data_IF_577749063238
#
_entry.id   IF_577749063238
#
_cell.length_a   1.000
_cell.length_b   1.000
_cell.length_c   1.000
_cell.angle_alpha   90.00
_cell.angle_beta   90.00
_cell.angle_gamma   90.00
#
_symmetry.space_group_name_H-M   'P 1'
#
loop_
_entity.id
_entity.type
_entity.pdbx_description
1 polymer ?
#
# COMPACT_ATOMS: atom_id res chain seq x y z
N UNK A 1 28.41 -7.12 80.31
CA UNK A 1 28.61 -6.39 79.16
C UNK A 1 27.62 -7.52 77.85
N UNK A 2 26.79 -6.40 77.53
CA UNK A 2 25.58 -7.36 76.60
C UNK A 2 26.33 -6.73 75.43
N UNK A 3 26.37 -8.19 74.50
CA UNK A 3 27.41 -7.65 73.22
C UNK A 3 25.54 -7.68 72.18
N UNK A 4 25.04 -6.24 71.68
CA UNK A 4 24.33 -6.58 70.98
C UNK A 4 24.45 -7.30 69.27
N UNK A 5 24.26 -8.27 68.90
CA UNK A 5 23.91 -8.60 67.47
C UNK A 5 23.37 -7.78 66.45
N UNK A 6 23.95 -7.49 65.81
CA UNK A 6 23.83 -6.34 64.33
C UNK A 6 22.63 -7.41 63.51
N UNK A 7 21.64 -6.88 63.03
CA UNK A 7 20.62 -7.56 62.32
C UNK A 7 21.38 -7.71 61.13
N UNK A 8 21.60 -9.38 60.32
CA UNK A 8 22.17 -9.51 59.36
C UNK A 8 20.65 -9.19 58.07
N UNK A 9 21.14 -8.31 57.36
CA UNK A 9 20.19 -8.35 55.96
C UNK A 9 20.13 -9.25 55.27
N UNK A 10 18.89 -9.54 55.47
CA UNK A 10 18.25 -10.19 54.48
C UNK A 10 18.11 -10.73 53.26
N UNK A 11 18.65 -11.42 52.05
CA UNK A 11 19.22 -11.10 51.05
C UNK A 11 18.30 -10.81 50.44
N UNK A 12 18.31 -9.58 49.94
CA UNK A 12 17.19 -9.19 48.75
C UNK A 12 17.41 -10.01 47.54
N UNK A 13 16.50 -10.66 47.25
CA UNK A 13 16.65 -11.81 46.04
C UNK A 13 16.04 -10.63 44.56
N UNK A 14 17.12 -9.70 44.27
CA UNK A 14 17.27 -8.91 43.10
C UNK A 14 16.56 -9.31 41.91
N UNK A 15 15.50 -9.45 41.47
CA UNK A 15 14.56 -9.90 40.53
C UNK A 15 15.21 -9.77 39.31
N UNK A 16 15.99 -9.70 38.88
CA UNK A 16 16.59 -9.25 37.33
C UNK A 16 15.43 -9.73 36.28
N UNK A 17 14.96 -8.24 36.03
CA UNK A 17 13.80 -8.55 35.10
C UNK A 17 14.27 -9.50 33.50
N UNK A 18 13.35 -9.96 33.04
CA UNK A 18 13.28 -10.84 31.81
C UNK A 18 13.63 -9.76 31.00
N UNK A 19 14.51 -9.63 30.37
CA UNK A 19 14.85 -8.77 28.50
C UNK A 19 13.56 -9.38 28.10
N UNK A 20 12.60 -8.54 28.12
CA UNK A 20 12.08 -8.58 25.84
C UNK A 20 12.46 -8.75 25.51
N UNK A 21 13.45 -10.32 25.50
CA UNK A 21 13.78 -10.39 23.64
C UNK A 21 12.69 -10.17 22.42
N UNK A 22 12.36 -9.25 22.02
CA UNK A 22 11.17 -9.54 20.57
C UNK A 22 11.53 -10.38 20.30
N UNK A 23 10.93 -11.45 19.63
CA UNK A 23 11.38 -12.92 18.94
C UNK A 23 11.60 -11.73 17.76
N UNK A 24 12.82 -12.11 16.61
CA UNK A 24 13.00 -12.07 15.23
C UNK A 24 11.99 -11.75 14.86
N UNK A 25 12.77 -10.60 13.76
CA UNK A 25 11.54 -10.18 12.74
C UNK A 25 11.99 -11.56 11.36
N UNK A 26 10.70 -12.46 10.97
CA UNK A 26 10.83 -13.12 9.98
C UNK A 26 9.75 -12.53 8.93
N UNK A 27 9.97 -11.78 8.32
CA UNK A 27 9.11 -11.03 6.73
C UNK A 27 9.48 -12.25 6.04
N UNK A 28 10.56 -13.28 6.14
CA UNK A 28 10.51 -14.34 4.81
C UNK A 28 9.54 -15.18 4.87
N UNK A 29 9.65 -15.98 6.06
CA UNK A 29 8.40 -16.86 6.47
C UNK A 29 7.03 -16.33 6.06
N UNK A 30 6.71 -15.19 6.80
CA UNK A 30 5.58 -14.61 6.83
C UNK A 30 5.05 -14.40 5.01
N UNK A 31 6.06 -14.17 4.29
CA UNK A 31 5.67 -13.74 2.30
C UNK A 31 5.81 -15.35 1.95
N UNK A 32 6.44 -16.32 2.27
CA UNK A 32 6.60 -17.45 1.82
C UNK A 32 5.10 -18.50 2.04
N UNK A 33 4.36 -18.46 3.27
CA UNK A 33 2.96 -18.54 3.70
C UNK A 33 1.87 -18.29 3.03
N UNK A 34 1.95 -16.75 2.89
CA UNK A 34 0.88 -15.98 2.23
C UNK A 34 1.28 -16.28 -0.07
N UNK A 35 2.02 -16.26 -0.12
CA UNK A 35 2.53 -17.26 -1.42
C UNK A 35 1.76 -18.25 -1.45
N UNK A 36 2.29 -19.42 -0.80
CA UNK A 36 1.84 -20.36 -0.63
C UNK A 36 0.03 -20.67 -0.63
N UNK A 37 -0.76 -19.60 0.46
CA UNK A 37 -2.30 -19.72 0.24
C UNK A 37 -3.05 -19.53 -1.18
N UNK A 38 -2.00 -18.37 -1.68
CA UNK A 38 -2.18 -17.91 -3.39
C UNK A 38 -2.10 -19.14 -3.99
N UNK A 39 -1.01 -19.94 -4.25
CA UNK A 39 -0.77 -21.29 -4.83
C UNK A 39 -1.80 -21.75 -4.24
N UNK A 40 -2.30 -22.74 -3.10
CA UNK A 40 -2.88 -23.52 -2.70
C UNK A 40 -4.66 -23.30 -3.25
N UNK A 41 -5.20 -22.19 -3.55
CA UNK A 41 -6.06 -21.83 -4.01
C UNK A 41 -6.15 -21.32 -5.35
N UNK A 42 -5.04 -21.41 -6.42
CA UNK A 42 -4.87 -20.88 -7.68
C UNK A 42 -5.44 -19.77 -8.04
N UNK A 43 -4.76 -18.71 -7.04
CA UNK A 43 -5.43 -17.26 -6.89
C UNK A 43 -6.92 -16.66 -6.43
N UNK A 44 -8.07 -17.43 -6.55
CA UNK A 44 -8.90 -17.57 -6.39
C UNK A 44 -9.15 -16.81 -4.76
N UNK A 45 -9.48 -15.55 -5.37
CA UNK A 45 -9.18 -13.80 -4.19
C UNK A 45 -10.61 -14.77 -2.79
N UNK A 46 -11.33 -15.10 -3.27
CA UNK A 46 -12.96 -15.67 -2.15
C UNK A 46 -11.70 -17.15 -1.18
N UNK A 47 -11.20 -17.73 -1.49
CA UNK A 47 -10.89 -19.09 -1.02
C UNK A 47 -9.60 -18.39 -0.46
N UNK A 48 -9.07 -17.40 -0.80
CA UNK A 48 -7.31 -16.14 -0.25
C UNK A 48 -7.73 -16.05 0.63
N UNK A 49 -9.12 -15.05 0.64
CA UNK A 49 -9.29 -14.37 1.89
C UNK A 49 -9.89 -15.21 3.03
N UNK A 50 -10.51 -16.51 2.49
CA UNK A 50 -11.04 -17.38 3.88
C UNK A 50 -9.88 -17.88 4.45
N UNK A 51 -9.09 -18.67 3.81
CA UNK A 51 -7.65 -19.11 4.29
C UNK A 51 -6.66 -18.14 4.75
N UNK A 52 -7.13 -16.62 4.46
CA UNK A 52 -5.98 -15.54 5.43
C UNK A 52 -7.03 -15.58 6.76
N UNK A 53 -8.05 -15.07 6.72
CA UNK A 53 -9.12 -15.17 7.86
C UNK A 53 -9.19 -16.38 8.97
N UNK A 54 -8.52 -17.53 8.56
CA UNK A 54 -8.14 -18.50 9.30
C UNK A 54 -6.68 -19.00 9.69
N UNK A 55 -5.76 -18.08 8.94
CA UNK A 55 -4.56 -17.92 9.81
C UNK A 55 -3.97 -18.12 10.61
N UNK A 56 -3.09 -18.38 11.27
CA UNK A 56 -2.68 -17.86 12.93
C UNK A 56 -1.18 -16.50 12.60
N UNK A 57 -1.44 -16.59 11.25
CA UNK A 57 -0.14 -15.39 10.39
C UNK A 57 -0.63 -14.27 11.20
N UNK A 58 1.00 -13.70 11.85
CA UNK A 58 0.55 -11.99 12.47
C UNK A 58 0.96 -11.27 11.66
N UNK A 59 -0.40 -10.81 10.99
CA UNK A 59 -0.88 -9.51 10.77
C UNK A 59 -0.07 -8.23 10.95
N UNK A 60 -0.15 -8.38 12.81
CA UNK A 60 0.08 -6.65 13.12
C UNK A 60 0.93 -6.66 13.09
N UNK A 61 2.47 -7.63 12.61
CA UNK A 61 3.78 -7.54 12.63
C UNK A 61 4.07 -7.26 11.54
N UNK A 62 3.19 -8.28 10.39
CA UNK A 62 3.94 -8.08 8.92
C UNK A 62 3.39 -7.56 7.85
N UNK A 63 1.89 -6.69 7.90
CA UNK A 63 0.94 -5.84 7.42
C UNK A 63 1.47 -5.57 6.38
N UNK A 64 3.02 -4.85 6.61
CA UNK A 64 3.27 -3.87 4.92
C UNK A 64 3.64 -5.03 3.69
N UNK A 65 4.80 -6.42 4.96
CA UNK A 65 4.85 -7.53 4.26
C UNK A 65 4.06 -8.03 3.09
N UNK A 66 2.44 -8.28 3.69
CA UNK A 66 0.91 -8.97 3.40
C UNK A 66 0.51 -8.23 2.39
N UNK A 67 0.77 -6.30 2.41
CA UNK A 67 0.50 -6.02 1.13
C UNK A 67 1.38 -5.87 -0.43
N UNK A 68 2.87 -5.90 0.25
CA UNK A 68 3.64 -6.18 -0.55
C UNK A 68 3.34 -7.85 -1.60
N UNK A 69 3.30 -8.80 -0.89
CA UNK A 69 2.57 -9.63 -1.23
C UNK A 69 1.69 -9.51 -2.50
N UNK A 70 0.25 -9.21 -1.63
CA UNK A 70 -1.05 -8.90 -2.71
C UNK A 70 -0.63 -7.88 -4.19
N UNK A 71 0.56 -7.05 -4.16
CA UNK A 71 0.51 -6.11 -5.02
C UNK A 71 1.58 -6.63 -5.85
N UNK A 72 2.79 -7.57 -5.64
CA UNK A 72 3.95 -7.75 -6.03
C UNK A 72 3.93 -9.13 -6.60
N UNK A 73 2.99 -9.96 -5.65
CA UNK A 73 3.27 -11.80 -5.48
C UNK A 73 4.43 -11.93 -4.81
N UNK A 74 5.08 -11.00 -4.37
CA UNK A 74 5.86 -11.58 -2.82
C UNK A 74 6.48 -10.17 -1.99
N UNK A 75 7.34 -10.33 -1.27
CA UNK A 75 7.99 -9.18 -0.70
C UNK A 75 9.06 -8.23 -0.74
N UNK A 76 9.07 -7.20 -0.87
CA UNK A 76 10.27 -6.42 -2.15
C UNK A 76 11.25 -6.19 -0.59
N UNK A 77 12.50 -6.32 -1.83
CA UNK A 77 13.94 -6.03 -0.52
C UNK A 77 13.49 -4.33 0.07
N UNK A 78 14.21 -4.31 1.97
CA UNK A 78 13.68 -3.47 2.59
C UNK A 78 14.03 -1.99 1.56
N UNK A 79 13.12 -0.60 2.12
CA UNK A 79 13.35 0.39 1.00
C UNK A 79 13.22 0.52 -0.44
N UNK A 80 12.82 -0.56 -1.21
CA UNK A 80 12.67 -0.64 -2.69
C UNK A 80 11.25 -0.97 -3.29
N UNK A 81 11.16 -1.27 -4.55
CA UNK A 81 9.99 -1.85 -4.80
C UNK A 81 10.38 -2.92 -5.58
N UNK A 82 12.05 -3.63 -5.88
CA UNK A 82 12.07 -4.43 -6.53
C UNK A 82 11.94 -5.77 -5.43
N UNK A 83 11.15 -6.78 -6.14
CA UNK A 83 10.91 -8.39 -5.43
C UNK A 83 12.11 -8.90 -5.02
N UNK A 84 12.05 -9.53 -3.79
CA UNK A 84 13.51 -10.50 -3.33
C UNK A 84 13.19 -11.20 -4.53
N UNK A 85 15.04 -11.10 -4.40
CA UNK A 85 15.52 -12.44 -5.90
C UNK A 85 15.70 -13.89 -5.30
N UNK A 86 16.29 -14.04 -3.69
CA UNK A 86 15.49 -15.26 -2.89
C UNK A 86 13.77 -15.24 -2.51
N UNK A 87 13.06 -15.81 -3.28
CA UNK A 87 11.62 -16.03 -2.52
C UNK A 87 10.37 -16.65 -3.45
N UNK A 88 9.74 -17.20 -3.29
CA UNK A 88 8.41 -17.71 -4.29
C UNK A 88 7.47 -16.19 -4.59
N UNK A 89 7.38 -15.80 -6.30
CA UNK A 89 6.13 -15.17 -6.19
C UNK A 89 4.86 -16.07 -6.73
N UNK A 90 3.61 -15.26 -6.17
CA UNK A 90 2.94 -16.05 -6.41
C UNK A 90 2.37 -15.13 -7.98
N UNK A 91 1.55 -15.99 -9.15
CA UNK A 91 1.55 -14.86 -10.06
C UNK A 91 0.08 -14.20 -10.37
N UNK A 92 -0.52 -14.08 -9.17
CA UNK A 92 -2.18 -13.53 -9.20
C UNK A 92 -1.51 -12.22 -8.11
N UNK A 93 -0.86 -11.35 -8.56
CA UNK A 93 -0.87 -10.18 -8.08
C UNK A 93 -1.24 -9.43 -8.48
N UNK A 94 -1.32 -7.88 -8.37
CA UNK A 94 -2.27 -6.76 -8.73
C UNK A 94 -1.20 -6.51 -9.89
N UNK A 95 0.29 -6.69 -10.04
CA UNK A 95 1.35 -6.14 -10.79
C UNK A 95 1.31 -6.98 -11.77
N UNK A 96 0.79 -8.31 -11.68
CA UNK A 96 0.36 -9.35 -12.52
C UNK A 96 -0.14 -9.78 -13.34
N UNK A 97 -1.42 -8.98 -13.35
CA UNK A 97 -2.74 -9.37 -14.25
C UNK A 97 -2.97 -8.41 -15.38
N UNK A 98 -3.78 -8.28 -16.11
CA UNK A 98 -3.70 -7.29 -17.15
C UNK A 98 -4.11 -5.67 -17.05
N UNK A 99 -3.91 -5.05 -17.42
CA UNK A 99 -3.88 -3.49 -16.95
C UNK A 99 -5.27 -2.74 -17.20
N UNK A 100 -6.45 -3.42 -17.19
CA UNK A 100 -7.74 -3.51 -17.56
C UNK A 100 -8.61 -3.50 -15.94
N UNK A 101 -9.71 -3.05 -15.88
CA UNK A 101 -10.55 -2.50 -14.62
C UNK A 101 -11.06 -4.22 -14.50
N UNK A 102 -11.19 -4.98 -15.28
CA UNK A 102 -12.31 -6.06 -15.18
C UNK A 102 -11.30 -6.84 -14.34
N UNK A 103 -9.77 -7.21 -14.59
CA UNK A 103 -8.73 -7.51 -13.77
C UNK A 103 -8.40 -7.05 -12.62
N UNK A 104 -8.24 -5.98 -12.44
CA UNK A 104 -7.82 -5.00 -11.21
C UNK A 104 -9.09 -5.21 -9.86
N UNK A 105 -10.15 -4.80 -10.24
CA UNK A 105 -11.47 -4.53 -9.79
C UNK A 105 -11.56 -5.94 -8.55
N UNK A 106 -11.23 -7.28 -8.96
CA UNK A 106 -11.35 -7.95 -7.97
C UNK A 106 -10.38 -8.06 -7.12
N UNK A 107 -9.01 -7.82 -6.89
CA UNK A 107 -7.89 -7.06 -5.72
C UNK A 107 -8.44 -6.41 -5.12
N UNK A 108 -9.43 -5.10 -5.45
CA UNK A 108 -9.82 -3.70 -4.90
C UNK A 108 -10.90 -4.38 -3.85
N UNK A 109 -11.54 -5.19 -4.30
CA UNK A 109 -12.60 -6.07 -3.55
C UNK A 109 -12.51 -7.00 -2.26
N UNK A 110 -11.12 -8.02 -2.73
CA UNK A 110 -10.58 -8.24 -2.06
C UNK A 110 -9.93 -7.57 -0.70
N UNK A 111 -9.20 -6.49 -0.82
CA UNK A 111 -8.43 -5.90 -0.03
C UNK A 111 -9.30 -5.13 0.83
N UNK A 112 -10.61 -4.75 0.23
CA UNK A 112 -11.49 -4.03 1.09
C UNK A 112 -12.05 -5.10 1.92
N UNK A 113 -12.49 -6.00 1.69
CA UNK A 113 -13.07 -7.69 2.80
C UNK A 113 -12.17 -7.62 3.89
N UNK A 114 -11.12 -7.69 3.55
CA UNK A 114 -9.80 -7.89 4.34
C UNK A 114 -9.49 -6.96 5.24
N UNK A 115 -9.48 -5.85 5.10
CA UNK A 115 -9.67 -4.72 5.52
C UNK A 115 -10.93 -4.53 6.79
N UNK A 116 -12.16 -4.63 6.22
CA UNK A 116 -13.55 -4.88 6.90
C UNK A 116 -13.24 -6.14 7.67
N UNK A 117 -12.21 -6.64 7.86
CA UNK A 117 -12.15 -7.85 9.09
C UNK A 117 -11.15 -7.85 9.80
N UNK A 118 -10.41 -6.99 9.13
CA UNK A 118 -8.79 -6.48 10.02
C UNK A 118 -8.34 -5.28 9.69
N UNK A 119 -9.85 -4.19 10.17
CA UNK A 119 -9.41 -2.36 9.97
C UNK A 119 -7.80 -2.03 10.63
N UNK A 120 -7.60 -2.64 11.29
CA UNK A 120 -5.78 -2.38 11.81
C UNK A 120 -4.55 -2.53 10.38
N UNK A 121 -5.64 -3.20 9.31
CA UNK A 121 -3.97 -2.72 8.45
C UNK A 121 -4.28 -1.81 7.79
N UNK A 122 -5.48 -0.78 7.68
CA UNK A 122 -5.47 0.32 6.52
C UNK A 122 -3.81 0.75 6.79
N UNK A 123 -3.41 0.81 7.87
CA UNK A 123 -1.88 1.93 8.07
C UNK A 123 -1.33 1.06 7.21
N UNK A 124 -0.63 -0.01 6.81
CA UNK A 124 0.05 -1.46 6.40
C UNK A 124 -0.20 -0.77 4.56
N UNK A 125 -1.82 -0.75 4.19
CA UNK A 125 -1.82 -0.17 3.21
C UNK A 125 -1.03 0.94 2.96
N UNK A 126 -1.53 1.99 3.53
CA UNK A 126 -1.19 3.63 3.25
C UNK A 126 0.16 3.74 3.13
N UNK A 127 0.99 2.30 3.90
CA UNK A 127 2.62 2.34 3.93
C UNK A 127 2.66 2.16 2.31
N UNK A 128 2.75 0.77 2.15
CA UNK A 128 3.01 0.23 0.96
C UNK A 128 2.49 1.17 -0.28
N UNK A 129 0.88 1.68 -0.46
CA UNK A 129 0.74 2.55 -1.50
C UNK A 129 1.25 3.58 -1.45
N UNK A 130 2.29 4.54 -0.33
CA UNK A 130 2.74 6.22 -0.06
C UNK A 130 4.09 5.13 -0.96
N UNK A 131 4.78 4.22 -0.33
CA UNK A 131 6.34 3.73 -0.96
C UNK A 131 6.14 3.52 -2.74
N UNK A 132 4.74 3.33 -3.26
CA UNK A 132 4.85 2.84 -4.48
C UNK A 132 4.82 3.95 -5.00
N UNK A 133 3.80 4.67 -4.72
CA UNK A 133 3.74 5.63 -5.33
C UNK A 133 4.87 7.04 -5.17
N UNK A 134 5.68 7.21 -4.24
CA UNK A 134 7.14 7.38 -4.06
C UNK A 134 8.44 7.04 -5.06
N UNK A 135 7.98 5.73 -5.61
CA UNK A 135 8.71 4.89 -6.28
C UNK A 135 8.24 4.65 -7.82
N UNK A 136 7.41 5.09 -8.49
CA UNK A 136 6.66 5.43 -9.45
C UNK A 136 7.52 5.16 -11.04
N UNK A 137 9.17 6.10 -10.78
CA UNK A 137 10.11 6.27 -11.54
C UNK A 137 10.68 4.71 -11.62
N UNK A 138 10.66 3.98 -10.70
CA UNK A 138 11.14 2.00 -11.06
C UNK A 138 10.21 1.41 -11.19
N UNK A 139 9.05 1.61 -11.63
CA UNK A 139 7.98 0.96 -12.43
C UNK A 139 7.53 0.99 -13.81
N UNK A 140 7.94 0.07 -14.24
CA UNK A 140 7.49 0.30 -15.74
C UNK A 140 6.32 0.18 -16.34
N UNK A 141 5.80 1.54 -17.51
CA UNK A 141 4.87 2.23 -18.01
C UNK A 141 3.73 1.47 -17.37
N UNK A 142 3.28 0.63 -17.88
CA UNK A 142 2.26 -1.21 -17.85
C UNK A 142 2.14 -1.32 -16.27
N UNK A 143 3.28 -1.00 -15.50
CA UNK A 143 3.35 -1.55 -14.00
C UNK A 143 2.45 -0.15 -13.30
N UNK A 144 2.54 1.10 -13.43
CA UNK A 144 2.50 2.59 -13.40
C UNK A 144 0.41 2.81 -13.97
N UNK A 145 0.37 1.81 -15.00
CA UNK A 145 -1.28 2.20 -15.62
C UNK A 145 -1.39 0.94 -14.59
N UNK A 146 -1.37 -0.14 -14.34
CA UNK A 146 -2.20 -0.36 -13.62
C UNK A 146 -2.31 -0.37 -11.89
N UNK A 147 -1.04 0.24 -11.40
CA UNK A 147 -1.33 1.20 -10.06
C UNK A 147 -2.63 2.50 -10.12
N UNK A 148 -2.47 2.72 -11.27
CA UNK A 148 -3.19 4.32 -11.36
C UNK A 148 -4.78 3.50 -11.73
N UNK A 149 -4.49 2.28 -12.56
CA UNK A 149 -6.56 1.59 -12.33
C UNK A 149 -6.77 1.36 -10.48
N UNK A 150 -5.61 1.11 -10.23
CA UNK A 150 -6.40 0.06 -8.58
C UNK A 150 -6.91 1.35 -7.65
N UNK A 151 -6.15 2.88 -7.94
CA UNK A 151 -6.05 3.65 -7.18
C UNK A 151 -7.52 4.48 -7.64
N UNK A 152 -7.72 4.39 -8.70
CA UNK A 152 -9.17 4.87 -8.88
C UNK A 152 -10.42 4.07 -8.55
N UNK A 153 -10.22 2.70 -8.87
CA UNK A 153 -10.96 1.92 -8.02
C UNK A 153 -11.10 1.93 -6.87
N UNK A 154 -9.97 1.54 -5.99
CA UNK A 154 -9.71 1.75 -4.43
C UNK A 154 -10.66 3.31 -3.93
N UNK A 155 -10.56 4.26 -4.76
CA UNK A 155 -11.60 5.35 -4.53
C UNK A 155 -13.11 5.61 -4.49
N UNK A 156 -13.50 4.74 -6.22
CA UNK A 156 -14.82 4.59 -6.66
C UNK A 156 -15.44 3.40 -5.20
N UNK A 157 -14.51 2.69 -4.92
CA UNK A 157 -15.32 1.47 -4.18
C UNK A 157 -15.10 1.54 -2.43
N UNK A 158 -14.80 3.26 -2.48
CA UNK A 158 -14.10 3.80 -1.24
C UNK A 158 -14.22 2.52 -0.13
N UNK A 159 -12.63 2.25 -0.65
CA UNK A 159 -11.65 0.91 0.14
C UNK A 159 -11.86 1.43 1.28
N UNK A 160 -12.28 1.54 2.52
CA UNK A 160 -12.05 1.11 3.92
C UNK A 160 -11.67 2.59 4.14
N UNK A 161 -12.06 3.90 4.37
CA UNK A 161 -11.69 4.82 4.29
C UNK A 161 -10.05 5.33 4.15
N UNK A 162 -9.91 4.71 3.06
CA UNK A 162 -8.32 5.28 2.23
C UNK A 162 -8.18 6.74 1.96
N UNK A 163 -7.18 7.42 3.32
CA UNK A 163 -7.42 8.84 2.78
C UNK A 163 -6.67 9.23 1.61
N UNK A 164 -7.06 10.34 0.77
CA UNK A 164 -7.09 10.62 -0.12
C UNK A 164 -5.23 10.87 -0.55
N UNK A 165 -4.99 11.71 0.69
CA UNK A 165 -3.63 12.65 0.96
C UNK A 165 -2.68 11.50 1.11
N UNK A 166 -2.80 10.24 1.44
CA UNK A 166 -1.91 8.56 1.39
C UNK A 166 -1.55 8.79 -0.53
N UNK A 167 -2.20 9.17 -1.37
CA UNK A 167 -2.00 8.72 -2.74
C UNK A 167 -1.17 10.03 -3.17
N UNK A 168 -1.96 11.24 -3.18
CA UNK A 168 -1.96 12.65 -3.83
C UNK A 168 -0.53 13.14 -3.46
N UNK A 169 -0.39 13.31 -2.12
CA UNK A 169 0.81 14.02 -1.94
C UNK A 169 2.06 13.32 -2.12
N UNK A 170 1.84 12.36 -2.00
CA UNK A 170 3.18 10.89 -2.10
C UNK A 170 3.79 11.70 -3.51
N UNK A 171 2.62 11.65 -4.46
CA UNK A 171 3.19 11.64 -6.11
C UNK A 171 3.59 13.23 -6.56
N UNK A 172 3.40 14.25 -5.56
CA UNK A 172 4.31 15.16 -5.65
C UNK A 172 5.55 15.46 -5.71
N UNK A 173 6.31 14.14 -6.11
CA UNK A 173 7.97 14.31 -5.27
C UNK A 173 8.65 15.18 -7.16
N UNK A 174 9.68 16.10 -6.57
CA UNK A 174 9.97 17.11 -7.67
C UNK A 174 9.94 16.22 -8.98
N UNK A 175 11.37 15.24 -8.75
CA UNK A 175 11.81 14.38 -9.46
C UNK A 175 10.38 13.46 -10.34
N UNK A 176 9.72 13.20 -9.65
CA UNK A 176 8.23 12.57 -10.61
C UNK A 176 7.80 13.73 -11.24
N UNK A 177 7.38 14.63 -11.23
CA UNK A 177 6.66 15.47 -11.58
C UNK A 177 7.71 15.97 -12.73
N UNK A 178 8.89 16.56 -12.38
CA UNK A 178 9.53 16.80 -13.64
C UNK A 178 9.60 15.86 -14.64
N UNK A 179 9.73 14.68 -14.30
CA UNK A 179 10.08 13.68 -15.87
C UNK A 179 8.56 13.50 -16.31
N UNK A 180 7.51 13.83 -16.06
CA UNK A 180 6.44 14.01 -16.10
C UNK A 180 5.52 12.36 -15.64
N UNK A 181 6.11 11.52 -15.06
CA UNK A 181 5.64 10.28 -14.53
C UNK A 181 4.12 10.48 -13.83
N UNK A 182 3.91 11.86 -13.16
CA UNK A 182 3.00 11.96 -12.18
C UNK A 182 1.65 12.41 -13.18
N UNK A 183 1.98 13.78 -14.07
CA UNK A 183 0.97 13.70 -14.95
C UNK A 183 0.26 12.56 -15.44
N UNK A 184 1.22 11.59 -16.01
CA UNK A 184 0.76 10.39 -16.76
C UNK A 184 0.13 9.32 -15.85
N UNK A 185 0.33 9.50 -14.39
CA UNK A 185 -0.78 8.37 -13.10
C UNK A 185 -1.80 8.65 -13.38
N UNK A 186 -1.82 10.71 -13.11
CA UNK A 186 -2.73 11.21 -12.55
C UNK A 186 -3.81 10.91 -14.18
N UNK A 187 -3.40 11.16 -14.88
CA UNK A 187 -4.68 11.08 -16.73
C UNK A 187 -5.02 9.60 -16.23
N UNK A 188 -4.54 8.54 -16.27
CA UNK A 188 -5.06 7.50 -16.06
C UNK A 188 -5.99 7.14 -15.00
N UNK A 189 -5.76 7.97 -13.87
CA UNK A 189 -6.11 7.52 -12.59
C UNK A 189 -7.72 8.27 -13.10
N UNK A 190 -7.90 9.58 -13.48
CA UNK A 190 -9.20 10.11 -13.66
C UNK A 190 -9.73 9.84 -14.33
N UNK A 191 -9.62 9.24 -15.83
CA UNK A 191 -10.13 8.59 -16.45
C UNK A 191 -10.81 7.18 -16.11
N UNK A 192 -10.20 6.17 -15.04
CA UNK A 192 -10.94 5.30 -14.25
C UNK A 192 -11.99 5.81 -13.59
N UNK A 193 -11.77 6.94 -12.53
CA UNK A 193 -12.40 7.43 -11.61
C UNK A 193 -13.61 7.67 -12.07
N UNK A 194 -13.81 8.66 -13.12
CA UNK A 194 -14.89 9.45 -13.96
C UNK A 194 -15.62 8.54 -14.19
N UNK A 195 -15.54 7.36 -15.07
CA UNK A 195 -15.96 6.20 -15.55
C UNK A 195 -17.37 6.01 -15.02
N UNK A 196 -17.40 5.97 -13.54
CA UNK A 196 -18.22 5.58 -12.34
C UNK A 196 -18.65 6.81 -10.91
N UNK A 197 -17.73 7.52 -11.06
CA UNK A 197 -18.02 8.72 -10.21
C UNK A 197 -18.43 10.15 -11.14
N UNK A 198 -18.65 11.32 -10.19
CA UNK A 198 -18.72 12.30 -11.17
C UNK A 198 -17.60 13.38 -11.24
N UNK A 199 -18.03 14.46 -12.13
CA UNK A 199 -16.61 15.34 -11.40
C UNK A 199 -16.83 16.02 -10.55
N UNK A 200 -18.05 16.53 -9.54
CA UNK A 200 -18.07 16.63 -7.99
C UNK A 200 -17.48 15.82 -7.72
N UNK A 201 -18.01 14.70 -7.49
CA UNK A 201 -17.07 13.48 -6.41
C UNK A 201 -15.48 13.42 -6.56
N UNK A 202 -15.07 14.12 -7.95
CA UNK A 202 -13.54 13.89 -8.26
C UNK A 202 -13.07 15.52 -7.64
N UNK A 203 -13.66 16.20 -7.55
CA UNK A 203 -13.24 17.65 -7.04
C UNK A 203 -13.28 17.06 -5.59
N UNK A 204 -14.03 16.97 -4.87
CA UNK A 204 -14.22 16.04 -3.50
C UNK A 204 -13.53 15.75 -3.30
N UNK A 205 -13.22 14.65 -4.39
CA UNK A 205 -11.66 13.59 -3.50
C UNK A 205 -10.43 14.53 -3.62
N UNK A 206 -10.27 15.42 -4.74
CA UNK A 206 -9.18 15.85 -4.39
C UNK A 206 -9.22 17.09 -3.18
N UNK A 207 -10.53 17.79 -2.99
CA UNK A 207 -9.98 18.77 -1.75
C UNK A 207 -9.35 17.89 -0.60
N UNK A 208 -10.33 16.40 -0.41
CA UNK A 208 -9.62 15.97 0.59
C UNK A 208 -8.61 15.34 0.29
N UNK A 209 -7.71 15.11 -0.72
CA UNK A 209 -6.45 15.16 -0.83
C UNK A 209 -5.07 16.22 -0.76
N UNK A 210 -6.13 17.05 -0.96
CA UNK A 210 -5.03 18.69 -0.34
C UNK A 210 -4.35 19.42 -1.66
N UNK A 211 -5.48 18.75 -2.96
CA UNK A 211 -4.62 19.22 -4.25
C UNK A 211 -5.88 20.64 -4.89
N UNK A 212 -6.84 20.89 -4.33
CA UNK A 212 -7.72 21.85 -4.44
C UNK A 212 -7.03 23.39 -5.34
N UNK A 213 -6.25 23.96 -4.49
CA UNK A 213 -5.35 25.23 -5.30
C UNK A 213 -4.21 24.32 -5.92
N UNK A 214 -3.30 23.19 -5.97
CA UNK A 214 -2.80 22.45 -6.42
C UNK A 214 -2.57 21.60 -7.57
N UNK A 215 -3.87 21.56 -8.22
CA UNK A 215 -4.33 21.07 -9.17
C UNK A 215 -2.59 20.68 -10.35
N UNK A 216 -2.05 21.81 -10.67
CA UNK A 216 -1.22 22.75 -11.62
C UNK A 216 0.44 21.41 -10.94
N UNK A 217 0.13 21.17 -9.77
CA UNK A 217 2.14 20.69 -9.95
C UNK A 217 1.62 19.09 -9.96
N UNK A 218 0.64 18.52 -10.52
CA UNK A 218 0.80 17.37 -11.56
C UNK A 218 1.44 17.84 -12.45
N UNK A 219 1.94 19.17 -12.72
CA UNK A 219 2.15 19.11 -14.62
C UNK A 219 3.37 19.55 -13.99
N UNK A 220 4.75 19.27 -14.89
CA UNK A 220 6.35 19.32 -14.73
C UNK A 220 6.24 21.05 -14.95
N UNK A 221 7.22 21.78 -13.85
CA UNK A 221 7.32 23.03 -14.02
C UNK A 221 6.95 23.71 -15.04
N UNK A 222 7.72 23.72 -16.29
CA UNK A 222 7.39 24.16 -17.41
C UNK A 222 6.19 24.24 -17.79
N UNK A 223 5.23 23.67 -17.70
CA UNK A 223 4.02 23.23 -18.40
C UNK A 223 3.02 23.87 -17.46
N UNK A 224 3.27 24.60 -16.31
CA UNK A 224 2.03 24.68 -15.49
C UNK A 224 1.39 25.92 -15.72
N UNK A 225 -0.04 25.86 -16.21
CA UNK A 225 -0.70 26.61 -17.06
C UNK A 225 -2.22 26.11 -16.87
N UNK A 226 -2.93 27.05 -16.79
CA UNK A 226 -4.26 26.98 -17.09
C UNK A 226 -4.43 26.74 -18.41
N UNK A 227 -3.81 27.13 -19.30
CA UNK A 227 -4.04 26.61 -21.22
C UNK A 227 -3.42 25.24 -20.95
N UNK A 228 -2.30 24.69 -20.42
CA UNK A 228 -1.82 23.33 -20.55
C UNK A 228 -2.16 22.20 -20.06
N UNK A 229 -3.46 22.61 -19.05
CA UNK A 229 -4.01 21.75 -17.81
C UNK A 229 -5.15 21.64 -19.06
N UNK A 230 -5.82 22.19 -19.61
CA UNK A 230 -7.10 22.35 -20.41
C UNK A 230 -7.12 21.64 -21.76
N UNK A 231 -6.10 22.15 -22.02
CA UNK A 231 -5.36 21.46 -23.70
C UNK A 231 -5.22 19.84 -23.22
N UNK A 232 -4.97 19.40 -22.18
CA UNK A 232 -3.96 17.49 -21.74
C UNK A 232 -5.49 16.82 -21.63
N UNK A 233 -6.60 17.95 -20.95
CA UNK A 233 -7.35 16.75 -20.49
C UNK A 233 -8.84 17.09 -21.71
N UNK A 234 -8.87 17.79 -22.68
CA UNK A 234 -9.60 17.86 -23.90
C UNK A 234 -9.07 16.87 -24.98
N UNK A 235 -7.77 16.81 -24.51
CA UNK A 235 -7.46 15.51 -25.47
C UNK A 235 -7.94 13.84 -25.40
N UNK A 236 -8.81 13.61 -24.16
CA UNK A 236 -8.98 12.56 -23.97
C UNK A 236 -10.42 12.44 -23.40
N UNK A 237 -11.34 12.86 -24.25
CA UNK A 237 -12.36 13.08 -24.06
C UNK A 237 -12.66 11.78 -25.62
#
# INVERSE_FOLDING_TARGET
>A
MSSKEKPTLGGTRIKTRKRNIAAPLDPASFSDAIVQIYVDNGGDLELVAKSIESSDLNFSRYGDTFFEVVFVGGRTQPGTIKPEEEGDRHPYSVLDCAAQREAILPSVLYIQKTLRRRPFLIKNLENVMRKFLQSLEFFEENERKKLAIFTALAFSQKLSGLPPETVFQPLLKDNLVAKGIVLSFITEFFKGYLKENSLDDLIGLLKKGKMEDNLLDFFPSAKRSSEALSEHFTRFD
#
